data_IF_877508202076
#
_entry.id   IF_877508202076
#
_cell.length_a   1.000
_cell.length_b   1.000
_cell.length_c   1.000
_cell.angle_alpha   90.00
_cell.angle_beta   90.00
_cell.angle_gamma   90.00
#
_symmetry.space_group_name_H-M   'P 1'
#
loop_
_entity.id
_entity.type
_entity.pdbx_description
1 polymer ?
#
# COMPACT_ATOMS: atom_id res chain seq x y z
N UNK A 1 44.95 6.75 14.37
CA UNK A 1 44.19 7.09 12.92
C UNK A 1 43.50 8.13 13.87
N UNK A 2 44.08 9.83 13.03
CA UNK A 2 43.28 10.71 13.44
C UNK A 2 41.95 11.07 12.66
N UNK A 3 40.77 11.01 13.23
CA UNK A 3 39.48 11.54 12.63
C UNK A 3 39.46 12.57 11.37
N UNK A 4 39.76 12.25 10.20
CA UNK A 4 39.58 13.45 9.48
C UNK A 4 38.74 14.77 10.21
N UNK A 5 39.27 15.96 9.59
CA UNK A 5 38.87 17.31 10.11
C UNK A 5 37.26 17.77 9.57
N UNK A 6 36.65 17.44 10.65
CA UNK A 6 35.51 17.98 10.24
C UNK A 6 35.25 19.24 9.79
N UNK A 7 34.84 19.22 8.47
CA UNK A 7 34.33 20.33 7.59
C UNK A 7 33.57 21.61 8.15
N UNK A 8 34.07 22.65 8.22
CA UNK A 8 32.92 23.58 9.23
C UNK A 8 31.79 24.02 8.86
N UNK A 9 31.42 23.44 7.22
CA UNK A 9 30.74 23.93 6.77
C UNK A 9 29.49 22.67 6.96
N UNK A 10 29.65 21.25 7.35
CA UNK A 10 28.92 20.30 7.90
C UNK A 10 27.79 20.39 8.95
N UNK A 11 26.18 21.31 8.45
CA UNK A 11 25.40 20.99 9.85
C UNK A 11 25.53 19.71 10.46
N UNK A 12 25.66 19.82 11.92
CA UNK A 12 25.70 18.97 12.61
C UNK A 12 24.53 18.43 13.51
N UNK A 13 24.20 17.26 13.84
CA UNK A 13 22.66 17.29 14.02
C UNK A 13 23.05 17.30 16.20
N UNK A 14 22.13 17.69 16.14
CA UNK A 14 22.32 18.21 17.90
C UNK A 14 21.78 17.01 19.05
N UNK A 15 21.14 15.91 18.04
CA UNK A 15 21.00 14.66 18.79
C UNK A 15 20.99 13.51 17.41
N UNK A 16 21.47 12.59 17.38
CA UNK A 16 21.59 10.84 16.74
C UNK A 16 21.29 10.12 17.78
N UNK A 17 20.51 8.88 17.01
CA UNK A 17 19.95 7.68 17.67
C UNK A 17 19.68 6.87 16.32
N UNK A 18 20.80 5.86 16.85
CA UNK A 18 20.91 4.73 15.60
C UNK A 18 19.72 3.74 16.01
N UNK A 19 19.54 2.99 15.60
CA UNK A 19 18.27 1.77 15.67
C UNK A 19 18.40 0.94 14.45
N UNK A 20 18.77 -0.30 15.25
CA UNK A 20 19.00 -1.23 14.41
C UNK A 20 18.31 -2.56 14.95
N UNK A 21 17.72 -3.47 13.95
CA UNK A 21 17.36 -4.48 13.48
C UNK A 21 17.64 -5.64 12.63
N UNK A 22 18.36 -6.66 13.23
CA UNK A 22 18.77 -6.97 12.38
C UNK A 22 18.12 -8.59 11.38
N UNK A 23 16.72 -8.66 11.98
CA UNK A 23 15.33 -8.92 11.13
C UNK A 23 14.61 -8.49 10.29
N UNK A 24 14.55 -7.15 10.25
CA UNK A 24 13.97 -5.99 9.61
C UNK A 24 13.90 -6.23 8.02
N UNK A 25 13.30 -6.42 7.79
CA UNK A 25 12.42 -6.23 5.86
C UNK A 25 13.06 -4.83 5.59
N UNK A 26 12.18 -3.91 6.66
CA UNK A 26 12.21 -2.15 6.36
C UNK A 26 12.73 -1.82 8.20
N UNK A 27 12.62 -0.26 7.85
CA UNK A 27 12.61 0.16 9.40
C UNK A 27 11.53 1.21 8.90
N UNK A 28 10.30 1.70 9.74
CA UNK A 28 9.08 2.29 10.08
C UNK A 28 9.05 2.69 11.35
N UNK A 29 10.04 4.13 11.95
CA UNK A 29 10.16 4.82 13.17
C UNK A 29 8.53 5.54 13.60
N UNK A 30 7.90 5.33 14.54
CA UNK A 30 6.87 6.03 15.20
C UNK A 30 7.16 7.28 16.21
N UNK A 31 6.79 8.47 15.52
CA UNK A 31 7.19 9.28 16.00
C UNK A 31 5.71 9.92 17.21
N UNK A 32 6.10 10.11 18.57
CA UNK A 32 4.93 10.56 19.16
C UNK A 32 5.33 12.09 19.74
N UNK A 33 4.43 12.94 19.62
CA UNK A 33 4.55 14.71 20.81
C UNK A 33 5.57 15.23 19.49
N UNK A 34 5.50 15.50 18.42
CA UNK A 34 6.03 15.66 17.35
C UNK A 34 6.10 16.83 17.17
N UNK A 35 6.62 17.79 17.82
CA UNK A 35 6.26 19.25 17.64
C UNK A 35 7.78 20.19 17.95
N UNK A 36 8.15 20.51 16.77
CA UNK A 36 9.75 21.41 16.22
C UNK A 36 9.28 22.62 16.16
N UNK A 37 10.08 23.48 16.37
CA UNK A 37 10.58 25.08 15.68
C UNK A 37 10.43 24.84 13.82
N UNK A 38 9.65 26.02 13.95
CA UNK A 38 9.53 26.05 12.08
C UNK A 38 10.82 25.66 11.13
N UNK A 39 11.85 25.74 11.33
CA UNK A 39 13.24 25.47 10.79
C UNK A 39 14.14 24.62 11.66
N UNK A 40 13.06 23.96 12.37
CA UNK A 40 13.97 22.63 12.65
C UNK A 40 13.33 21.52 12.56
N UNK A 41 14.70 20.44 12.57
CA UNK A 41 13.88 18.95 11.67
C UNK A 41 14.30 17.73 11.79
N UNK A 42 13.94 16.53 11.95
CA UNK A 42 14.31 15.59 12.04
C UNK A 42 14.54 14.62 10.92
N UNK A 43 15.81 14.39 10.74
CA UNK A 43 16.11 13.44 9.75
C UNK A 43 16.43 11.85 9.66
N UNK A 44 15.67 10.64 9.13
CA UNK A 44 15.65 9.36 9.44
C UNK A 44 15.94 8.81 8.32
N UNK A 45 17.22 8.59 7.98
CA UNK A 45 18.53 7.66 6.87
C UNK A 45 18.88 6.11 7.40
N UNK A 46 19.16 5.84 6.29
CA UNK A 46 19.75 4.02 6.45
C UNK A 46 21.47 4.51 7.15
N UNK A 47 21.43 3.28 7.86
CA UNK A 47 22.75 3.15 8.28
C UNK A 47 23.50 2.01 8.20
N UNK A 48 22.44 1.06 7.72
CA UNK A 48 23.37 -0.52 7.30
C UNK A 48 24.04 -0.27 6.09
N UNK A 49 25.44 -0.31 6.33
CA UNK A 49 26.18 -0.24 5.14
C UNK A 49 26.39 -0.96 4.10
N UNK A 50 25.82 -2.40 4.72
CA UNK A 50 25.28 -2.98 3.45
C UNK A 50 23.76 -3.21 2.52
N UNK A 51 22.81 -2.15 3.08
CA UNK A 51 21.73 -1.93 2.46
C UNK A 51 22.14 -0.86 1.13
N UNK A 52 20.88 -1.28 0.07
CA UNK A 52 20.79 -0.47 -1.13
C UNK A 52 20.59 0.71 -0.87
N UNK A 53 19.20 0.80 0.61
CA UNK A 53 18.60 1.71 0.20
C UNK A 53 19.35 3.25 0.60
N UNK A 54 19.08 4.18 -0.02
CA UNK A 54 19.72 6.14 0.00
C UNK A 54 18.45 6.82 0.42
N UNK A 55 17.29 6.75 0.60
CA UNK A 55 16.58 8.01 0.76
C UNK A 55 16.90 8.29 2.15
N UNK A 56 16.76 9.61 2.35
CA UNK A 56 17.03 10.05 3.16
C UNK A 56 15.50 11.05 3.65
N UNK A 57 14.68 11.02 4.59
CA UNK A 57 13.91 11.66 5.40
C UNK A 57 14.05 12.51 5.92
N UNK A 58 13.05 13.81 5.53
CA UNK A 58 13.11 14.74 6.41
C UNK A 58 11.84 15.46 6.64
N UNK A 59 11.45 15.22 8.02
CA UNK A 59 10.19 15.97 8.54
C UNK A 59 10.09 17.11 9.48
N UNK A 60 9.65 18.14 9.15
CA UNK A 60 9.95 19.71 9.13
C UNK A 60 8.98 20.14 10.49
N UNK A 61 9.38 20.83 11.57
CA UNK A 61 8.12 21.70 12.81
C UNK A 61 7.12 22.29 11.80
N UNK A 62 7.47 22.80 10.64
CA UNK A 62 6.08 23.60 10.01
C UNK A 62 5.22 22.70 9.16
N UNK A 63 5.98 21.33 8.82
CA UNK A 63 4.99 20.59 7.82
C UNK A 63 4.27 19.27 9.03
N UNK A 64 4.95 19.30 9.83
CA UNK A 64 4.76 17.68 10.51
C UNK A 64 4.59 18.51 12.00
N UNK A 65 3.85 17.47 12.36
CA UNK A 65 3.56 17.53 13.98
C UNK A 65 2.39 16.31 14.54
N UNK A 66 2.52 16.27 16.03
CA UNK A 66 1.45 14.87 16.10
C UNK A 66 2.19 13.07 16.50
N UNK A 67 1.56 12.86 16.36
CA UNK A 67 1.71 11.09 16.30
C UNK A 67 1.78 10.50 14.76
N UNK A 68 2.91 10.18 13.87
CA UNK A 68 3.02 8.99 12.86
C UNK A 68 3.88 8.49 12.85
N UNK A 69 3.90 7.18 11.55
CA UNK A 69 5.00 6.53 11.30
C UNK A 69 5.45 7.30 9.94
N UNK A 70 7.06 7.50 10.32
CA UNK A 70 7.85 7.99 8.93
C UNK A 70 7.60 6.62 8.11
N UNK A 71 8.02 7.58 6.84
CA UNK A 71 7.87 6.37 5.43
C UNK A 71 8.81 5.25 5.66
N UNK A 72 8.48 3.91 5.39
CA UNK A 72 9.64 2.52 5.49
C UNK A 72 10.90 2.84 4.64
N UNK A 73 11.93 2.83 5.15
CA UNK A 73 13.38 2.71 4.82
C UNK A 73 13.40 1.10 4.68
N UNK A 74 14.21 0.08 3.35
CA UNK A 74 14.33 -1.03 3.00
C UNK A 74 15.29 -1.14 3.73
N UNK A 75 15.50 -1.02 4.80
CA UNK A 75 17.22 -1.31 5.57
C UNK A 75 16.79 -1.98 7.15
N UNK A 76 18.40 -2.95 7.43
CA UNK A 76 17.94 -3.22 8.84
C UNK A 76 18.53 -2.25 10.16
N UNK A 77 19.25 -1.01 9.59
CA UNK A 77 19.64 -0.11 10.66
C UNK A 77 19.03 1.34 10.15
N UNK A 78 18.47 2.71 10.83
CA UNK A 78 18.39 3.92 10.49
C UNK A 78 18.78 4.57 11.52
N UNK A 79 19.23 5.75 11.41
CA UNK A 79 19.71 6.62 12.45
C UNK A 79 18.87 7.94 12.04
N UNK A 80 18.29 8.23 13.39
CA UNK A 80 17.48 9.32 13.62
C UNK A 80 18.22 11.01 14.03
N UNK A 81 18.22 11.78 13.54
CA UNK A 81 19.01 12.87 13.60
C UNK A 81 17.86 14.22 13.89
N UNK A 82 17.81 15.00 14.68
CA UNK A 82 17.75 16.25 14.98
C UNK A 82 18.49 17.63 14.96
N UNK A 83 18.33 18.38 13.92
CA UNK A 83 19.09 19.37 13.34
C UNK A 83 18.11 20.42 13.78
N UNK A 84 18.70 21.18 14.54
CA UNK A 84 18.38 22.98 15.06
C UNK A 84 18.94 23.61 14.20
N UNK A 85 18.25 25.28 13.77
CA UNK A 85 18.78 26.00 13.24
C UNK A 85 19.31 27.28 14.18
N UNK A 86 20.43 27.52 14.60
CA UNK A 86 20.83 28.41 15.36
C UNK A 86 20.26 29.79 15.47
N UNK A 87 19.19 29.94 15.00
CA UNK A 87 19.14 31.66 14.85
C UNK A 87 18.85 31.90 15.52
N UNK A 88 20.18 32.73 16.28
CA UNK A 88 20.42 33.76 17.37
C UNK A 88 18.81 34.37 18.18
N UNK A 89 17.42 33.59 18.79
CA UNK A 89 16.70 34.18 19.50
C UNK A 89 16.25 33.09 19.99
N UNK A 90 16.11 32.78 21.39
CA UNK A 90 14.68 32.27 21.81
C UNK A 90 13.53 32.94 21.54
N UNK A 91 13.04 32.80 20.55
CA UNK A 91 11.95 32.08 20.12
C UNK A 91 10.65 32.02 21.79
N UNK A 92 10.25 33.13 21.99
CA UNK A 92 10.06 32.63 23.62
C UNK A 92 9.20 31.51 23.89
N UNK A 93 9.37 30.26 23.61
CA UNK A 93 9.21 29.05 23.76
C UNK A 93 7.99 29.02 24.62
N UNK A 94 6.69 29.52 24.55
CA UNK A 94 5.86 29.19 25.35
C UNK A 94 5.73 28.27 25.87
N UNK A 95 6.47 28.23 27.45
CA UNK A 95 6.32 26.96 28.55
C UNK A 95 5.24 26.23 28.55
N UNK A 96 3.93 26.19 28.02
CA UNK A 96 2.98 25.57 28.00
C UNK A 96 2.93 24.89 26.83
N UNK A 97 3.93 24.75 25.65
CA UNK A 97 3.98 23.91 24.55
C UNK A 97 5.09 23.29 24.77
N UNK A 98 5.21 22.23 24.82
CA UNK A 98 6.67 21.18 25.04
C UNK A 98 7.18 21.15 23.55
N UNK A 99 8.27 21.22 23.11
CA UNK A 99 9.61 21.58 22.17
C UNK A 99 9.77 20.01 21.85
N UNK A 100 9.86 19.59 20.96
CA UNK A 100 10.51 18.02 20.73
C UNK A 100 9.70 16.79 20.10
N UNK A 101 10.37 15.64 20.72
CA UNK A 101 9.16 14.58 19.67
C UNK A 101 10.31 13.31 21.00
N UNK A 102 8.96 12.28 20.59
CA UNK A 102 9.61 11.17 21.10
C UNK A 102 9.37 9.71 20.15
N UNK A 103 10.11 9.09 20.06
CA UNK A 103 10.18 7.30 19.60
C UNK A 103 9.86 6.25 20.48
N UNK A 104 8.80 5.69 20.28
CA UNK A 104 8.16 5.07 21.16
C UNK A 104 8.27 3.74 20.36
N UNK A 105 8.35 3.35 19.19
CA UNK A 105 8.31 2.14 18.88
C UNK A 105 8.75 2.24 16.80
N UNK A 106 8.76 1.47 16.38
CA UNK A 106 9.29 1.23 14.91
C UNK A 106 8.44 0.01 14.33
N UNK A 107 7.92 -0.05 13.28
CA UNK A 107 7.40 -1.00 12.37
C UNK A 107 8.93 -1.87 11.25
N UNK A 108 8.95 -3.42 11.52
CA UNK A 108 10.07 -3.31 10.57
C UNK A 108 9.71 -4.99 9.86
N UNK A 109 8.64 -5.90 10.19
CA UNK A 109 8.13 -6.44 9.42
C UNK A 109 7.11 -6.12 8.99
N UNK A 110 6.29 -6.54 8.10
CA UNK A 110 4.86 -6.93 7.60
C UNK A 110 4.38 -8.07 6.97
N UNK A 111 3.11 -8.72 7.29
CA UNK A 111 2.54 -9.69 6.53
C UNK A 111 1.39 -9.35 5.87
N UNK A 112 1.15 -10.30 5.45
CA UNK A 112 -0.19 -9.99 4.20
C UNK A 112 -1.08 -9.93 5.36
N UNK A 113 -2.35 -9.21 4.84
CA UNK A 113 -3.23 -8.79 5.65
C UNK A 113 -4.45 -9.70 5.03
N UNK A 114 -5.27 -10.79 6.09
CA UNK A 114 -5.80 -11.67 5.23
C UNK A 114 -7.39 -11.14 6.28
N UNK A 115 -8.79 -11.44 5.82
CA UNK A 115 -10.19 -11.31 6.44
C UNK A 115 -10.53 -11.95 7.65
N UNK A 116 -10.50 -11.64 8.64
CA UNK A 116 -10.33 -12.95 9.74
C UNK A 116 -9.34 -13.97 9.72
N UNK A 117 -8.03 -13.51 9.61
CA UNK A 117 -7.19 -15.03 9.18
C UNK A 117 -7.73 -16.04 8.57
N UNK A 118 -8.27 -15.99 7.54
CA UNK A 118 -9.03 -16.34 6.67
C UNK A 118 -7.97 -16.64 5.77
N UNK A 119 -7.39 -17.91 5.35
CA UNK A 119 -6.31 -18.55 4.00
C UNK A 119 -6.43 -17.62 2.89
N UNK A 120 -5.49 -16.88 2.37
CA UNK A 120 -5.45 -16.46 1.11
C UNK A 120 -4.27 -17.62 0.88
N UNK A 121 -4.96 -18.36 -0.81
CA UNK A 121 -4.72 -19.16 -0.90
C UNK A 121 -4.06 -19.11 -2.25
N UNK A 122 -2.60 -20.24 -2.51
CA UNK A 122 -2.46 -20.42 -3.82
C UNK A 122 -3.49 -21.78 -4.23
N UNK A 123 -3.88 -22.33 -5.13
CA UNK A 123 -4.76 -23.35 -5.33
C UNK A 123 -3.62 -23.97 -6.11
N UNK A 124 -2.93 -25.08 -5.69
CA UNK A 124 -2.23 -25.97 -6.06
C UNK A 124 -0.84 -25.13 -6.29
N UNK A 125 -0.13 -25.91 -7.78
CA UNK A 125 1.08 -24.46 -7.96
C UNK A 125 0.48 -23.13 -7.95
N UNK A 126 1.63 -21.97 -7.47
CA UNK A 126 1.25 -20.55 -8.38
C UNK A 126 1.94 -20.10 -9.32
N UNK A 127 0.37 -20.39 -10.33
CA UNK A 127 0.46 -19.63 -11.53
C UNK A 127 1.05 -18.30 -11.81
N UNK A 128 0.70 -17.92 -10.79
CA UNK A 128 1.02 -15.98 -11.14
C UNK A 128 2.05 -15.77 -11.41
N UNK A 129 2.28 -14.77 -12.21
CA UNK A 129 3.43 -14.01 -12.70
C UNK A 129 3.82 -12.66 -13.07
N UNK A 130 5.22 -12.51 -12.58
CA UNK A 130 5.37 -10.58 -12.82
C UNK A 130 4.71 -10.41 -13.69
N UNK A 131 4.60 -8.77 -13.50
CA UNK A 131 3.54 -8.36 -14.54
C UNK A 131 4.13 -7.86 -15.76
N UNK A 132 5.58 -7.90 -15.50
CA UNK A 132 6.29 -7.61 -16.82
C UNK A 132 5.92 -8.94 -18.06
N UNK A 133 5.68 -9.98 -17.46
CA UNK A 133 5.34 -11.01 -18.55
C UNK A 133 4.27 -10.72 -19.48
N UNK A 134 3.39 -9.96 -19.18
CA UNK A 134 2.18 -9.34 -19.53
C UNK A 134 2.15 -7.90 -20.65
N UNK A 135 3.75 -7.84 -20.61
CA UNK A 135 3.43 -6.53 -21.51
C UNK A 135 3.30 -6.55 -23.11
N UNK A 136 3.16 -7.86 -23.30
CA UNK A 136 2.19 -8.18 -24.95
C UNK A 136 1.42 -8.11 -24.88
N UNK A 137 0.10 -8.17 -23.65
CA UNK A 137 -1.16 -8.28 -23.38
C UNK A 137 -1.27 -6.63 -23.40
N UNK A 138 -1.64 -5.96 -23.87
CA UNK A 138 -1.74 -4.50 -23.76
C UNK A 138 -2.45 -4.17 -22.70
N UNK A 139 -4.14 -5.29 -22.83
CA UNK A 139 -5.03 -4.61 -22.03
C UNK A 139 -4.42 -5.04 -20.42
N UNK A 140 -4.31 -5.72 -20.22
CA UNK A 140 -4.05 -6.39 -18.61
C UNK A 140 -2.90 -5.77 -18.11
N UNK A 141 -1.48 -5.82 -18.80
CA UNK A 141 -0.61 -4.56 -18.21
C UNK A 141 -0.80 -3.14 -18.08
N UNK A 142 -1.18 -2.76 -18.78
CA UNK A 142 -1.74 -0.92 -19.17
C UNK A 142 -2.76 -1.17 -17.79
N UNK A 143 -4.19 -1.95 -17.41
CA UNK A 143 -4.69 -1.85 -16.20
C UNK A 143 -4.21 -1.89 -14.93
N UNK A 144 -3.39 -2.88 -14.56
CA UNK A 144 -2.26 -3.07 -13.47
C UNK A 144 -1.34 -2.00 -13.33
N UNK A 145 -1.33 -0.72 -13.95
CA UNK A 145 -0.59 0.54 -13.65
C UNK A 145 -1.33 1.06 -12.13
N UNK A 146 -2.26 1.20 -12.84
CA UNK A 146 -3.65 1.53 -11.66
C UNK A 146 -3.26 1.05 -10.07
N UNK A 147 -2.54 -0.36 -10.55
CA UNK A 147 -2.52 -0.76 -9.07
C UNK A 147 -1.69 -0.98 -8.10
N UNK A 148 -1.60 -0.74 -6.45
CA UNK A 148 -0.81 -0.03 -5.88
C UNK A 148 -0.52 -0.95 -5.06
N UNK A 149 0.54 -1.50 -4.38
CA UNK A 149 0.92 -1.74 -2.95
C UNK A 149 0.72 -0.81 -1.89
N UNK A 150 0.18 -1.37 -1.17
CA UNK A 150 -0.12 -0.85 0.24
C UNK A 150 0.96 -1.31 1.87
N UNK A 151 1.32 -0.50 2.37
CA UNK A 151 2.21 -0.93 3.53
C UNK A 151 1.24 -0.41 4.57
N UNK A 152 0.40 -0.46 5.47
CA UNK A 152 -0.90 -0.19 6.11
C UNK A 152 -0.15 -0.64 7.77
N UNK A 153 0.31 0.84 8.25
CA UNK A 153 0.90 0.58 9.93
C UNK A 153 -0.62 0.51 11.08
N UNK A 154 -0.58 -0.33 11.66
CA UNK A 154 -1.60 -0.44 12.33
C UNK A 154 -0.99 -0.71 14.04
N UNK A 155 -2.01 -0.55 14.82
CA UNK A 155 -1.85 -1.38 16.32
C UNK A 155 -1.56 -2.93 15.92
N UNK A 156 -1.22 -3.54 16.54
CA UNK A 156 -0.40 -4.89 16.61
C UNK A 156 0.40 -5.14 15.36
N UNK A 157 0.60 -4.00 14.75
CA UNK A 157 2.20 -4.42 13.38
C UNK A 157 1.69 -3.32 12.24
N UNK A 158 2.43 -4.05 11.33
CA UNK A 158 2.30 -3.75 9.35
C UNK A 158 1.93 -4.87 8.56
N UNK A 159 0.82 -4.33 7.97
CA UNK A 159 0.16 -5.39 6.71
C UNK A 159 0.36 -4.55 5.24
N UNK A 160 0.82 -5.54 4.21
CA UNK A 160 0.27 -5.63 3.16
C UNK A 160 -0.74 -6.02 2.87
N UNK A 161 -1.41 -4.86 1.83
CA UNK A 161 -2.57 -5.13 1.10
C UNK A 161 -2.65 -4.62 -0.71
N UNK A 162 -3.44 -4.71 -1.34
CA UNK A 162 -3.67 -4.42 -2.51
C UNK A 162 -4.53 -3.19 -2.59
N UNK A 163 -4.33 -2.03 -3.31
CA UNK A 163 -5.10 -1.06 -3.80
C UNK A 163 -5.28 -0.37 -5.08
N UNK A 164 -6.30 0.29 -5.91
CA UNK A 164 -6.29 0.88 -6.90
C UNK A 164 -6.89 1.42 -7.30
N UNK A 165 -6.73 2.59 -8.14
CA UNK A 165 -7.29 3.97 -7.88
C UNK A 165 -8.55 3.67 -9.06
N UNK A 166 -9.31 4.20 -8.35
CA UNK A 166 -11.19 4.53 -9.23
C UNK A 166 -11.50 5.54 -9.96
N UNK A 167 -11.98 5.44 -10.95
CA UNK A 167 -12.34 6.53 -11.34
C UNK A 167 -11.14 7.90 -11.73
N UNK A 168 -11.57 9.01 -12.07
CA UNK A 168 -11.06 9.90 -12.47
C UNK A 168 -10.46 10.98 -11.44
N UNK A 169 -10.98 11.35 -10.04
CA UNK A 169 -11.16 12.38 -9.12
C UNK A 169 -9.42 11.83 -8.41
N UNK A 170 -8.68 10.68 -8.15
CA UNK A 170 -7.84 10.57 -7.15
C UNK A 170 -8.31 9.71 -6.09
N UNK A 171 -9.18 8.68 -6.32
CA UNK A 171 -9.77 7.77 -4.91
C UNK A 171 -9.16 6.64 -5.55
N UNK A 172 -9.06 5.86 -4.36
CA UNK A 172 -8.18 4.34 -4.23
C UNK A 172 -9.27 3.35 -3.55
N UNK A 173 -9.48 2.52 -3.66
CA UNK A 173 -10.47 1.69 -3.17
C UNK A 173 -9.57 0.59 -3.06
N UNK A 174 -9.61 -0.25 -1.89
CA UNK A 174 -9.21 -1.62 -1.30
C UNK A 174 -9.71 -2.29 -0.77
N UNK A 175 -9.79 -3.02 0.62
CA UNK A 175 -10.78 -3.36 1.27
C UNK A 175 -10.90 -2.74 2.98
N UNK A 176 -12.03 -2.68 3.29
CA UNK A 176 -11.86 -2.29 4.89
C UNK A 176 -11.69 -3.26 5.95
N UNK A 177 -11.27 -4.45 5.37
CA UNK A 177 -10.00 -4.87 6.55
C UNK A 177 -8.88 -4.87 6.59
N UNK A 178 -8.24 -3.95 5.59
CA UNK A 178 -6.87 -3.15 5.23
C UNK A 178 -6.95 -1.71 5.80
N UNK A 179 -8.32 -0.71 5.24
CA UNK A 179 -8.39 0.35 5.92
C UNK A 179 -10.04 0.43 6.23
N UNK A 180 -9.84 0.06 7.41
CA UNK A 180 -11.25 0.52 8.09
C UNK A 180 -11.50 1.89 8.84
N UNK A 181 -10.27 2.57 8.73
CA UNK A 181 -10.29 4.21 9.92
C UNK A 181 -10.07 5.04 8.98
N UNK A 182 -9.51 6.23 9.72
CA UNK A 182 -8.94 7.53 9.33
C UNK A 182 -7.61 7.42 9.52
N UNK A 183 -7.29 6.53 10.89
CA UNK A 183 -5.88 6.00 11.34
C UNK A 183 -5.01 5.55 10.47
N UNK A 184 -5.81 4.19 10.05
CA UNK A 184 -5.46 3.60 8.75
C UNK A 184 -4.74 4.03 7.78
N UNK A 185 -5.50 5.08 7.45
CA UNK A 185 -5.47 5.87 5.82
C UNK A 185 -4.64 6.86 6.22
N UNK A 186 -4.41 7.43 6.76
CA UNK A 186 -3.51 8.24 7.68
C UNK A 186 -1.62 7.41 7.38
N UNK A 187 -2.14 6.27 7.80
CA UNK A 187 -0.58 5.28 8.50
C UNK A 187 -0.43 4.53 7.32
N UNK A 188 -0.60 4.95 6.07
CA UNK A 188 -0.76 4.16 4.61
C UNK A 188 0.23 4.65 3.53
N UNK A 189 1.32 3.37 3.09
CA UNK A 189 2.25 4.15 2.02
C UNK A 189 1.51 3.50 0.99
N UNK A 190 1.25 4.02 0.07
CA UNK A 190 0.36 4.00 -1.67
C UNK A 190 2.10 3.83 -2.67
N UNK A 191 2.48 2.65 -2.74
CA UNK A 191 3.39 2.57 -3.62
C UNK A 191 2.80 1.72 -5.14
N UNK A 192 3.59 2.66 -5.85
CA UNK A 192 2.80 2.43 -7.43
C UNK A 192 4.09 1.81 -8.57
N UNK A 193 3.96 0.86 -9.03
CA UNK A 193 4.73 0.66 -10.04
C UNK A 193 5.84 0.17 -9.57
N UNK A 194 5.56 -1.11 -8.33
CA UNK A 194 6.30 -1.92 -7.57
C UNK A 194 6.57 -2.83 -8.27
N UNK A 195 7.28 -3.42 -9.33
CA UNK A 195 6.99 -4.33 -9.92
C UNK A 195 8.44 -4.89 -10.71
N UNK A 196 8.50 -6.09 -11.41
CA UNK A 196 10.04 -6.45 -11.75
C UNK A 196 10.46 -5.86 -13.28
N UNK A 197 11.59 -5.39 -13.83
CA UNK A 197 11.77 -4.79 -14.83
C UNK A 197 11.71 -5.84 -16.31
N UNK A 198 11.40 -6.87 -15.80
CA UNK A 198 11.50 -7.87 -17.00
C UNK A 198 10.70 -9.07 -16.17
N UNK A 199 10.12 -10.09 -17.11
CA UNK A 199 9.56 -11.19 -16.99
C UNK A 199 10.25 -12.07 -16.06
N UNK A 200 11.65 -11.99 -16.20
CA UNK A 200 12.59 -12.92 -15.57
C UNK A 200 13.15 -12.48 -14.25
N UNK A 201 12.95 -11.05 -13.77
CA UNK A 201 13.38 -10.14 -12.37
C UNK A 201 12.02 -11.07 -11.52
N UNK A 202 12.56 -11.90 -10.61
CA UNK A 202 11.73 -12.62 -9.48
C UNK A 202 12.01 -11.23 -8.53
N UNK A 203 10.74 -10.73 -8.14
CA UNK A 203 10.14 -9.83 -7.11
C UNK A 203 9.36 -10.63 -5.70
N UNK A 204 9.88 -11.87 -5.91
CA UNK A 204 9.20 -12.95 -4.82
C UNK A 204 9.52 -12.36 -3.11
N UNK A 205 9.90 -11.11 -2.75
CA UNK A 205 9.70 -11.29 -1.52
C UNK A 205 9.52 -9.85 -0.84
N UNK A 206 9.27 -9.32 0.51
CA UNK A 206 8.32 -8.13 1.00
C UNK A 206 9.41 -7.30 0.39
N UNK A 207 8.25 -5.92 -0.15
CA UNK A 207 9.01 -4.62 -0.63
C UNK A 207 10.33 -4.69 -1.68
N UNK A 208 10.33 -6.32 -2.06
CA UNK A 208 11.07 -6.09 -3.45
C UNK A 208 10.55 -5.43 -4.89
N UNK A 209 11.66 -5.04 -6.26
CA UNK A 209 11.38 -4.28 -7.04
C UNK A 209 10.58 -3.23 -6.54
N UNK A 210 10.76 -2.33 -6.02
CA UNK A 210 10.42 -1.12 -5.18
C UNK A 210 9.77 -0.13 -6.09
N UNK A 211 8.72 0.51 -6.06
CA UNK A 211 8.07 1.58 -6.93
C UNK A 211 8.44 3.18 -6.22
N UNK A 212 7.23 3.60 -7.05
CA UNK A 212 7.39 5.09 -6.39
C UNK A 212 6.18 5.21 -4.84
N UNK A 213 6.36 5.78 -4.42
CA UNK A 213 5.61 6.11 -2.35
C UNK A 213 5.27 7.39 -3.28
N UNK A 214 3.89 7.13 -3.42
CA UNK A 214 3.30 8.22 -4.19
C UNK A 214 2.33 8.81 -3.07
N UNK A 215 2.16 8.72 -1.78
CA UNK A 215 1.67 8.90 -0.52
C UNK A 215 2.08 8.38 0.49
N UNK A 216 1.74 8.68 1.73
CA UNK A 216 1.61 8.23 3.11
C UNK A 216 0.96 8.21 3.33
N UNK A 217 -0.56 8.85 3.27
CA UNK A 217 -1.53 9.23 4.27
C UNK A 217 -2.63 9.42 2.49
N UNK A 218 -3.46 9.31 3.61
CA UNK A 218 -5.32 9.29 2.42
C UNK A 218 -6.07 9.95 3.45
N UNK A 219 -7.01 10.57 3.00
CA UNK A 219 -8.52 10.51 3.52
C UNK A 219 -9.59 9.41 3.11
N UNK A 220 -9.82 9.02 4.40
CA UNK A 220 -10.87 7.96 4.24
C UNK A 220 -12.04 8.64 3.77
N UNK A 221 -12.85 7.76 2.98
CA UNK A 221 -14.11 8.57 2.23
C UNK A 221 -15.26 7.64 2.60
N UNK A 222 -14.92 6.24 2.72
CA UNK A 222 -15.75 5.71 3.53
C UNK A 222 -14.94 4.05 3.36
N UNK A 223 -15.47 3.46 4.46
CA UNK A 223 -14.87 1.59 4.47
C UNK A 223 -16.66 0.96 5.20
N UNK A 224 -16.81 0.39 4.65
CA UNK A 224 -17.92 -0.79 4.48
C UNK A 224 -17.62 -2.14 5.01
N UNK A 225 -17.74 -2.65 6.47
CA UNK A 225 -17.40 -3.85 6.62
C UNK A 225 -18.24 -5.04 6.44
N UNK A 226 -19.79 -4.72 5.79
CA UNK A 226 -20.35 -6.05 5.33
C UNK A 226 -20.16 -6.06 3.61
N UNK A 227 -19.50 -5.52 2.68
CA UNK A 227 -18.83 -5.51 1.83
C UNK A 227 -17.34 -5.53 1.67
N UNK A 228 -16.84 -5.48 2.81
CA UNK A 228 -15.24 -5.41 2.91
C UNK A 228 -14.90 -4.36 2.00
N UNK A 229 -15.42 -3.05 1.47
CA UNK A 229 -14.82 -2.36 0.50
C UNK A 229 -14.28 -0.86 1.68
N UNK A 230 -13.15 -0.25 1.17
CA UNK A 230 -12.86 0.55 1.78
C UNK A 230 -12.35 2.19 0.55
N UNK A 231 -12.91 3.35 0.64
CA UNK A 231 -12.87 4.20 -0.74
C UNK A 231 -12.12 5.12 -0.17
N UNK A 232 -10.35 5.28 -0.43
CA UNK A 232 -10.04 6.88 0.20
C UNK A 232 -9.77 7.65 -0.89
N UNK A 233 -9.55 8.95 -0.55
CA UNK A 233 -9.26 9.90 -1.48
C UNK A 233 -7.24 10.49 -1.05
N UNK A 234 -6.66 10.15 -2.25
CA UNK A 234 -5.02 10.37 -2.05
C UNK A 234 -4.64 11.62 -2.07
N UNK A 235 -4.04 12.59 -1.54
CA UNK A 235 -3.60 13.87 -1.73
C UNK A 235 -3.80 14.92 -2.96
N UNK A 236 -2.86 13.59 -3.94
CA UNK A 236 -2.48 13.95 -5.11
C UNK A 236 -3.47 13.51 -6.19
N UNK A 237 -3.94 14.13 -7.40
CA UNK A 237 -4.86 12.75 -8.40
C UNK A 237 -3.94 12.33 -9.17
N UNK A 238 -3.73 11.17 -9.20
CA UNK A 238 -2.54 9.75 -9.72
C UNK A 238 -3.30 9.39 -11.05
N UNK A 239 -4.36 9.61 -11.42
CA UNK A 239 -5.25 9.36 -12.56
C UNK A 239 -4.48 9.36 -13.78
N UNK A 240 -4.20 10.41 -14.32
CA UNK A 240 -3.28 11.05 -15.50
C UNK A 240 -2.21 10.22 -15.73
N UNK A 241 -1.58 9.39 -14.48
CA UNK A 241 -0.28 9.21 -14.40
C UNK A 241 -0.23 7.66 -14.36
N UNK A 242 -1.02 6.98 -13.53
CA UNK A 242 -1.44 5.37 -14.14
C UNK A 242 -2.60 5.10 -14.67
N UNK A 243 -3.09 5.90 -15.30
CA UNK A 243 -4.22 5.50 -15.70
C UNK A 243 -5.58 5.16 -14.41
N UNK A 244 -6.74 4.71 -14.32
CA UNK A 244 -7.78 4.38 -13.25
C UNK A 244 -8.08 3.43 -13.59
N UNK A 245 -9.32 2.51 -13.09
CA UNK A 245 -10.04 1.61 -13.14
C UNK A 245 -11.43 1.75 -13.14
N UNK A 246 -12.75 0.97 -13.86
CA UNK A 246 -13.62 1.07 -13.97
C UNK A 246 -14.61 -0.34 -13.36
N UNK A 247 -14.91 0.08 -11.97
CA UNK A 247 -16.29 -0.88 -12.06
C UNK A 247 -16.75 -1.41 -13.28
N UNK A 248 -17.35 -2.79 -13.55
CA UNK A 248 -18.68 -2.89 -14.35
C UNK A 248 -20.15 -2.79 -13.68
N UNK A 249 -21.02 -1.93 -14.17
CA UNK A 249 -22.13 -2.07 -13.39
C UNK A 249 -22.94 -3.08 -13.25
N UNK A 250 -22.85 -3.84 -14.59
CA UNK A 250 -23.27 -5.24 -14.36
C UNK A 250 -22.73 -6.73 -13.63
N UNK A 251 -21.70 -6.21 -12.61
CA UNK A 251 -21.33 -7.10 -12.23
C UNK A 251 -20.11 -8.70 -13.29
N UNK A 252 -19.97 -9.38 -12.34
CA UNK A 252 -19.60 -10.85 -12.96
C UNK A 252 -20.53 -11.71 -13.74
N UNK A 253 -20.15 -12.37 -14.76
CA UNK A 253 -20.77 -13.32 -15.62
C UNK A 253 -20.19 -14.76 -15.46
N UNK A 254 -21.36 -15.63 -15.05
CA UNK A 254 -20.27 -17.19 -14.83
C UNK A 254 -19.56 -17.62 -16.10
N UNK A 255 -18.62 -17.98 -15.89
CA UNK A 255 -17.78 -18.61 -16.86
C UNK A 255 -16.46 -17.58 -17.30
N UNK A 256 -17.15 -16.22 -17.63
CA UNK A 256 -16.05 -15.70 -18.21
C UNK A 256 -14.70 -15.96 -17.72
N UNK A 257 -13.91 -15.51 -18.18
CA UNK A 257 -12.00 -15.28 -18.53
C UNK A 257 -12.00 -14.24 -17.90
N UNK A 258 -11.01 -14.37 -16.47
CA UNK A 258 -10.44 -12.51 -15.29
C UNK A 258 -9.01 -13.20 -15.48
N UNK A 259 -8.63 -12.04 -14.82
CA UNK A 259 -7.03 -11.70 -14.28
C UNK A 259 -7.32 -10.92 -13.21
N UNK A 260 -6.14 -11.12 -12.18
CA UNK A 260 -5.98 -10.21 -11.36
C UNK A 260 -4.72 -10.33 -11.08
N UNK A 261 -4.30 -8.60 -11.01
CA UNK A 261 -3.17 -8.03 -10.44
C UNK A 261 -2.99 -7.69 -9.38
N UNK A 262 -1.73 -7.92 -8.86
CA UNK A 262 -1.99 -7.74 -7.21
C UNK A 262 -0.15 -7.74 -6.45
N UNK A 263 -0.19 -7.17 -5.48
CA UNK A 263 0.69 -7.79 -4.45
C UNK A 263 1.07 -8.97 -3.31
N UNK A 264 0.93 -10.39 -3.84
CA UNK A 264 0.71 -10.89 -2.71
C UNK A 264 2.09 -11.20 -2.21
N UNK A 265 2.29 -11.05 -0.52
CA UNK A 265 2.43 -11.24 0.01
C UNK A 265 3.78 -9.96 0.50
N UNK A 266 3.49 -8.68 -0.09
CA UNK A 266 4.04 -7.94 -0.39
C UNK A 266 5.32 -7.40 -1.27
N UNK A 267 5.08 -8.38 -2.33
CA UNK A 267 6.13 -7.94 -3.43
C UNK A 267 6.01 -7.42 -4.10
N UNK A 268 6.85 -7.75 -5.38
CA UNK A 268 6.23 -6.76 -6.55
C UNK A 268 5.34 -7.54 -7.28
N UNK A 269 4.58 -6.41 -8.11
CA UNK A 269 3.07 -6.50 -8.47
C UNK A 269 3.24 -7.91 -9.63
N UNK A 270 2.24 -9.18 -9.29
CA UNK A 270 2.28 -10.15 -10.35
C UNK A 270 0.93 -10.43 -10.89
N UNK A 271 0.79 -10.89 -11.92
CA UNK A 271 -1.13 -10.73 -12.58
C UNK A 271 -1.36 -12.57 -12.34
N UNK A 272 -1.87 -12.30 -11.68
CA UNK A 272 -2.79 -13.97 -11.80
C UNK A 272 -3.79 -14.20 -13.33
N UNK A 273 -3.79 -15.02 -14.48
CA UNK A 273 -4.50 -15.26 -15.65
C UNK A 273 -4.36 -16.49 -15.74
N UNK A 274 -4.24 -17.21 -14.86
CA UNK A 274 -4.03 -18.83 -15.15
C UNK A 274 -4.54 -19.74 -13.97
N UNK A 275 -4.66 -20.97 -13.94
CA UNK A 275 -4.70 -21.78 -12.39
C UNK A 275 -4.19 -22.79 -12.87
N UNK A 276 -4.46 -24.02 -12.60
CA UNK A 276 -3.76 -25.60 -12.68
C UNK A 276 -4.67 -26.04 -13.98
N UNK A 277 -5.73 -25.20 -13.99
CA UNK A 277 -7.02 -26.46 -14.96
C UNK A 277 -6.84 -25.12 -16.33
N UNK A 278 -5.73 -24.26 -16.18
CA UNK A 278 -6.17 -23.62 -17.65
C UNK A 278 -6.07 -21.75 -16.93
N UNK A 279 -6.90 -21.50 -17.96
CA UNK A 279 -7.56 -19.38 -18.00
C UNK A 279 -8.51 -19.90 -16.64
N UNK A 280 -8.33 -18.80 -15.91
CA UNK A 280 -8.89 -18.12 -15.03
C UNK A 280 -10.27 -17.96 -15.12
N UNK A 281 -11.39 -17.98 -14.75
CA UNK A 281 -12.52 -18.20 -15.02
C UNK A 281 -13.45 -17.92 -13.63
N UNK A 282 -14.94 -17.15 -14.10
CA UNK A 282 -15.80 -17.25 -12.65
C UNK A 282 -16.57 -18.50 -12.60
N UNK A 283 -16.03 -19.55 -11.33
CA UNK A 283 -16.42 -20.34 -10.97
C UNK A 283 -18.15 -20.40 -10.30
N UNK A 284 -18.65 -19.31 -9.92
CA UNK A 284 -19.87 -19.28 -8.96
C UNK A 284 -19.87 -17.81 -9.14
N UNK A 285 -21.59 -17.29 -8.82
CA UNK A 285 -21.83 -15.95 -8.57
C UNK A 285 -22.94 -15.99 -6.97
N UNK A 286 -22.59 -17.22 -6.62
CA UNK A 286 -23.40 -17.31 -5.20
C UNK A 286 -22.94 -18.04 -4.14
N UNK A 287 -21.36 -17.96 -3.85
CA UNK A 287 -20.57 -18.56 -2.89
C UNK A 287 -20.59 -17.67 -1.71
N UNK A 288 -20.95 -18.71 -1.04
CA UNK A 288 -20.74 -17.94 0.68
C UNK A 288 -19.75 -18.62 1.53
N UNK A 289 -19.54 -18.03 2.42
CA UNK A 289 -18.43 -18.02 3.33
C UNK A 289 -17.88 -16.54 3.88
N UNK A 290 -17.12 -15.75 3.50
CA UNK A 290 -16.69 -14.75 4.15
C UNK A 290 -17.49 -13.80 4.05
N UNK A 291 -18.44 -13.70 2.59
CA UNK A 291 -19.96 -12.85 2.76
C UNK A 291 -20.93 -13.78 1.55
N UNK A 292 -22.10 -12.96 1.80
CA UNK A 292 -23.23 -13.76 0.26
C UNK A 292 -23.05 -13.53 -0.86
N UNK A 293 -23.01 -14.19 -1.62
CA UNK A 293 -23.79 -14.30 -3.10
C UNK A 293 -22.48 -13.52 -3.46
N UNK A 294 -21.15 -14.01 -3.73
CA UNK A 294 -19.77 -14.04 -3.54
C UNK A 294 -19.47 -14.52 -5.18
N UNK A 295 -18.73 -13.75 -6.03
CA UNK A 295 -17.95 -14.59 -7.34
C UNK A 295 -16.92 -15.09 -6.87
N UNK A 296 -17.04 -16.40 -7.16
CA UNK A 296 -15.44 -17.31 -6.99
C UNK A 296 -15.09 -17.92 -8.40
N UNK A 297 -13.73 -18.16 -8.12
CA UNK A 297 -12.56 -18.13 -8.71
C UNK A 297 -11.57 -18.70 -8.59
N UNK A 298 -10.31 -19.26 -9.39
CA UNK A 298 -9.36 -20.06 -8.58
C UNK A 298 -8.15 -19.83 -9.31
N UNK A 299 -7.88 -18.61 -9.44
CA UNK A 299 -6.64 -17.38 -9.79
C UNK A 299 -5.71 -17.52 -8.11
N UNK A 300 -4.48 -17.73 -8.11
CA UNK A 300 -3.49 -17.90 -6.96
C UNK A 300 -3.26 -16.59 -6.14
N UNK A 301 -3.71 -16.40 -5.08
CA UNK A 301 -3.86 -15.27 -4.40
C UNK A 301 -2.95 -15.86 -2.74
N UNK A 302 -2.43 -14.78 -2.47
CA UNK A 302 -1.33 -15.19 -0.97
C UNK A 302 -2.08 -13.74 0.15
N UNK A 303 -1.40 -13.82 1.30
CA UNK A 303 -2.20 -12.46 2.29
C UNK A 303 -1.50 -11.30 1.72
N UNK A 304 -2.41 -9.89 1.47
CA UNK A 304 -1.31 -9.35 0.84
C UNK A 304 -2.23 -9.05 -0.86
N UNK A 305 -2.95 -10.11 -1.34
CA UNK A 305 -3.72 -9.85 -2.62
C UNK A 305 -4.93 -9.20 -1.82
N UNK A 306 -5.53 -9.24 -0.76
CA UNK A 306 -6.69 -8.47 -0.64
C UNK A 306 -6.55 -7.00 -1.00
N UNK A 307 -8.44 -6.62 -1.38
CA UNK A 307 -8.02 -5.58 -2.08
C UNK A 307 -7.95 -5.36 -3.72
N UNK A 308 -7.07 -6.63 -4.52
CA UNK A 308 -6.91 -7.09 -5.59
C UNK A 308 -8.71 -6.58 -6.34
N UNK A 309 -8.32 -6.11 -7.80
CA UNK A 309 -9.38 -6.00 -9.31
C UNK A 309 -9.30 -7.22 -9.46
N UNK A 310 -10.27 -8.08 -9.08
CA UNK A 310 -10.57 -9.23 -10.89
C UNK A 310 -11.20 -8.83 -11.46
N UNK A 311 -10.35 -8.50 -12.85
CA UNK A 311 -10.80 -7.71 -13.83
C UNK A 311 -11.29 -9.04 -15.20
N UNK A 312 -12.06 -8.40 -16.10
CA UNK A 312 -12.61 -9.15 -17.53
C UNK A 312 -11.40 -9.16 -17.61
N UNK A 313 -11.02 -10.57 -18.97
CA UNK A 313 -10.45 -10.19 -20.07
C UNK A 313 -11.12 -9.75 -21.12
N UNK A 314 -12.48 -9.37 -21.55
CA UNK A 314 -12.64 -9.16 -23.02
C UNK A 314 -12.74 -7.65 -22.87
N UNK A 315 -12.85 -6.40 -21.50
CA UNK A 315 -13.59 -5.63 -21.52
C UNK A 315 -12.27 -4.49 -20.39
N UNK A 316 -11.62 -5.00 -19.54
CA UNK A 316 -10.68 -4.85 -18.65
C UNK A 316 -11.23 -4.13 -18.13
N UNK A 317 -12.76 -4.19 -17.86
CA UNK A 317 -13.50 -3.81 -16.29
C UNK A 317 -13.35 -4.61 -14.87
N UNK A 318 -13.35 -4.22 -13.83
CA UNK A 318 -13.14 -4.48 -12.63
C UNK A 318 -14.39 -5.35 -12.80
N UNK A 319 -14.50 -6.86 -12.44
CA UNK A 319 -15.83 -7.18 -11.81
C UNK A 319 -16.58 -8.11 -10.64
N UNK A 320 -15.07 -7.90 -10.16
CA UNK A 320 -15.25 -7.71 -8.41
C UNK A 320 -13.98 -7.61 -7.61
N UNK A 321 -13.94 -7.08 -6.45
CA UNK A 321 -13.19 -7.05 -5.32
C UNK A 321 -12.80 -8.31 -4.62
N UNK A 322 -11.36 -8.69 -4.27
CA UNK A 322 -10.75 -9.80 -3.93
C UNK A 322 -10.51 -9.18 -2.65
N UNK A 323 -11.30 -10.21 -1.20
CA UNK A 323 -11.34 -9.43 -0.21
C UNK A 323 -11.38 -10.98 0.44
N UNK A 324 -11.43 -12.13 0.13
CA UNK A 324 -11.00 -13.42 1.08
C UNK A 324 -10.94 -14.74 0.27
N UNK A 325 -9.92 -15.27 0.44
CA UNK A 325 -8.99 -16.40 -0.23
C UNK A 325 -9.61 -18.11 0.52
N UNK A 326 -9.68 -18.94 -0.47
CA UNK A 326 -9.45 -20.55 -0.13
C UNK A 326 -9.48 -20.78 -1.80
N UNK A 327 -9.65 -22.43 -1.56
CA UNK A 327 -9.92 -22.98 -2.92
C UNK A 327 -11.41 -23.26 -3.26
N UNK A 328 -12.16 -22.66 -3.48
CA UNK A 328 -12.38 -21.47 -4.50
C UNK A 328 -12.09 -19.79 -3.46
N UNK A 329 -11.33 -19.33 -4.16
CA UNK A 329 -10.80 -17.99 -4.02
C UNK A 329 -12.49 -16.97 -3.88
N UNK A 330 -12.65 -15.95 -3.54
CA UNK A 330 -13.88 -15.33 -3.65
C UNK A 330 -13.56 -13.57 -3.21
N UNK A 331 -14.42 -13.07 -4.34
CA UNK A 331 -14.61 -11.80 -4.20
C UNK A 331 -16.19 -10.65 -4.32
N UNK A 332 -16.31 -9.57 -3.74
CA UNK A 332 -17.61 -9.12 -3.46
C UNK A 332 -17.77 -8.61 -5.18
N UNK A 333 -19.01 -8.50 -5.65
CA UNK A 333 -19.05 -8.63 -6.74
C UNK A 333 -18.81 -6.99 -7.02
N UNK A 334 -18.96 -6.87 -8.10
CA UNK A 334 -18.94 -4.89 -8.22
C UNK A 334 -20.06 -4.10 -8.80
N UNK A 335 -21.20 -4.74 -9.05
CA UNK A 335 -22.37 -4.17 -9.08
C UNK A 335 -23.00 -3.81 -7.36
N UNK A 336 -22.63 -4.45 -6.58
CA UNK A 336 -22.73 -4.52 -4.81
C UNK A 336 -21.96 -3.11 -4.60
N UNK A 337 -20.82 -3.07 -5.10
CA UNK A 337 -20.17 -1.52 -4.71
C UNK A 337 -20.58 -0.29 -5.84
N UNK A 338 -20.65 -0.47 -7.02
CA UNK A 338 -21.58 0.44 -7.72
C UNK A 338 -22.79 1.02 -7.03
N UNK A 339 -23.87 0.00 -6.42
CA UNK A 339 -25.06 0.27 -5.97
C UNK A 339 -24.76 0.95 -4.63
N UNK A 340 -23.87 0.83 -3.66
CA UNK A 340 -23.65 1.31 -2.34
C UNK A 340 -23.35 2.69 -2.44
N UNK A 341 -22.16 3.12 -3.40
CA UNK A 341 -21.52 4.22 -3.76
C UNK A 341 -22.60 5.22 -4.17
N UNK A 342 -23.62 4.44 -5.40
CA UNK A 342 -24.17 5.51 -5.56
C UNK A 342 -25.43 5.79 -4.55
N UNK A 343 -26.04 5.05 -4.11
CA UNK A 343 -26.53 5.18 -2.89
C UNK A 343 -26.21 5.89 -1.79
N UNK A 344 -24.91 6.20 -1.75
CA UNK A 344 -24.24 7.19 -1.19
C UNK A 344 -23.70 8.52 -1.06
N UNK A 345 -24.09 8.22 -2.89
CA UNK A 345 -23.81 9.41 -3.11
C UNK A 345 -22.25 9.93 -3.36
N UNK A 346 -20.93 8.84 -3.30
CA UNK A 346 -19.45 8.86 -3.03
C UNK A 346 -18.70 7.77 -4.15
N UNK A 347 -19.70 7.80 -5.19
CA UNK A 347 -19.11 7.15 -6.58
C UNK A 347 -18.02 8.06 -7.31
N UNK A 348 -16.49 7.93 -7.25
CA UNK A 348 -16.14 8.76 -8.47
C UNK A 348 -16.50 9.03 -9.25
N UNK A 349 -16.42 10.63 -10.25
CA UNK A 349 -16.60 10.56 -11.64
C UNK A 349 -15.37 8.97 -12.62
N UNK A 350 -16.69 8.70 -13.46
CA UNK A 350 -15.72 7.82 -14.35
C UNK A 350 -15.52 6.57 -13.89
N UNK A 351 -15.75 6.07 -12.64
CA UNK A 351 -15.45 5.05 -11.42
C UNK A 351 -16.64 3.52 -11.99
N UNK A 352 -18.01 4.08 -12.92
CA UNK A 352 -18.30 3.09 -12.96
C UNK A 352 -18.30 2.97 -14.71
N UNK A 353 -18.58 1.77 -15.66
CA UNK A 353 -18.84 1.52 -17.02
C UNK A 353 -20.31 0.60 -17.07
#
# INVERSE_FOLDING_TARGET
MKYPPTDQFTEQPRFAYLITNPLADFISVHFKLFNLPENDYVQVRPADPASSETQILQYRGNETNGSFYSTALSTSAVIVELFTESANRPQGVNSSQCVGFSVDSYQFLAQGSTLNGSKEGVCGADNSREAACYKSFNGAFRTSNAVARLLIKKDGGAFFCTGWLLGSEGHLVTNHHCISTQEHASNTEFEFNAEGSSCSRSCASPRACGGAIRANYATLIYADEDLDYALVKLPNNLASEYGYLRLRSSGAVMNERVYLPQHPSGWGKRIAMKSDSGWGTVTSLSTRGCASDQVAYYLDTQGGSSGSPLLSWSDNLVIALHHCGGCPNTAINSYKLVNDMRWRNILPADAAA
#
